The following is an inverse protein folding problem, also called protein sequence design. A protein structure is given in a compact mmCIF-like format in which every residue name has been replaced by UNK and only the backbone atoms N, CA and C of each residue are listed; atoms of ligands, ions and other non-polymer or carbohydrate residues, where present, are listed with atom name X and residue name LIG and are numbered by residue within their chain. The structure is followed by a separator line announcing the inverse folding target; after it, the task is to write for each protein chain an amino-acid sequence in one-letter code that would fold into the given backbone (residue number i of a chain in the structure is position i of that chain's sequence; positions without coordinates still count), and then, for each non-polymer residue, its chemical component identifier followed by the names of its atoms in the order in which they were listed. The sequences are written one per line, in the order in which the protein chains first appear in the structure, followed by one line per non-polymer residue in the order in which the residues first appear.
data_IF_368881841329
#
_entry.id   IF_368881841329
#
_cell.length_a   1.000
_cell.length_b   1.000
_cell.length_c   1.000
_cell.angle_alpha   90.00
_cell.angle_beta   90.00
_cell.angle_gamma   90.00
#
_symmetry.space_group_name_H-M   'P 1'
#
loop_
_entity.id
_entity.type
_entity.pdbx_description
1 polymer ?
2 non-polymer ?
3 non-polymer ?
4 non-polymer ?
5 non-polymer ?
6 non-polymer ?
7 water ?
#
# COMPACT_ATOMS: atom_id res chain seq x y z
N UNK A 5 -8.47 7.81 -19.33
CA UNK A 5 -8.65 7.88 -20.82
C UNK A 5 -9.95 7.21 -21.25
N UNK A 6 -10.35 7.45 -22.51
CA UNK A 6 -11.56 6.87 -23.07
C UNK A 6 -11.63 5.40 -22.75
N UNK A 7 -12.79 4.97 -22.26
CA UNK A 7 -13.04 3.61 -21.83
C UNK A 7 -14.10 2.94 -22.72
N UNK A 8 -13.71 1.88 -23.42
CA UNK A 8 -14.63 1.11 -24.22
C UNK A 8 -15.66 0.34 -23.36
N UNK A 9 -16.65 -0.21 -24.05
CA UNK A 9 -17.72 -0.97 -23.45
C UNK A 9 -17.22 -2.30 -22.87
N UNK A 10 -17.77 -2.67 -21.70
CA UNK A 10 -17.53 -4.00 -21.18
C UNK A 10 -18.23 -5.03 -22.11
N UNK A 11 -17.63 -6.22 -22.28
CA UNK A 11 -18.39 -7.26 -22.96
C UNK A 11 -19.53 -7.79 -22.11
N UNK A 12 -20.46 -8.51 -22.75
CA UNK A 12 -21.46 -9.29 -22.03
C UNK A 12 -20.80 -10.19 -20.99
N UNK A 13 -21.39 -10.25 -19.79
CA UNK A 13 -20.89 -11.07 -18.71
C UNK A 13 -22.07 -11.57 -17.94
N UNK A 14 -22.01 -12.83 -17.53
CA UNK A 14 -23.04 -13.39 -16.70
C UNK A 14 -22.48 -13.57 -15.29
N UNK A 15 -23.14 -12.97 -14.31
CA UNK A 15 -22.74 -13.12 -12.91
C UNK A 15 -23.95 -12.87 -12.02
N UNK A 16 -23.84 -13.25 -10.73
CA UNK A 16 -24.94 -13.04 -9.81
C UNK A 16 -25.38 -11.57 -9.73
N UNK A 17 -26.68 -11.37 -9.72
CA UNK A 17 -27.25 -10.04 -9.59
C UNK A 17 -26.96 -9.49 -8.20
N UNK A 18 -26.48 -8.22 -8.11
CA UNK A 18 -26.38 -7.57 -6.79
C UNK A 18 -27.75 -7.51 -6.12
N UNK A 19 -27.77 -7.74 -4.82
CA UNK A 19 -28.99 -7.75 -4.03
C UNK A 19 -29.07 -6.44 -3.21
N UNK A 20 -29.93 -5.53 -3.63
CA UNK A 20 -30.03 -4.19 -3.02
C UNK A 20 -30.40 -4.24 -1.53
N UNK A 21 -31.25 -5.19 -1.17
CA UNK A 21 -31.72 -5.30 0.20
C UNK A 21 -30.95 -6.34 1.00
N UNK A 22 -29.74 -6.72 0.55
CA UNK A 22 -28.87 -7.62 1.34
C UNK A 22 -27.52 -6.94 1.49
N UNK A 23 -27.09 -6.62 2.72
CA UNK A 23 -25.73 -6.08 2.87
C UNK A 23 -24.66 -7.05 2.43
N UNK A 24 -23.55 -6.55 1.90
CA UNK A 24 -22.52 -7.47 1.40
C UNK A 24 -21.66 -7.96 2.56
N UNK A 25 -21.61 -7.22 3.64
CA UNK A 25 -21.01 -7.70 4.90
C UNK A 25 -21.89 -7.20 6.03
N UNK A 26 -22.17 -8.08 6.99
CA UNK A 26 -22.96 -7.68 8.14
C UNK A 26 -22.09 -7.46 9.37
N UNK A 27 -20.79 -7.69 9.22
CA UNK A 27 -19.87 -7.65 10.37
C UNK A 27 -18.85 -6.52 10.35
N UNK A 28 -18.77 -5.81 9.22
CA UNK A 28 -17.74 -4.79 9.02
C UNK A 28 -18.30 -3.60 8.25
N UNK A 29 -17.65 -2.46 8.46
CA UNK A 29 -17.87 -1.25 7.72
C UNK A 29 -17.23 -1.40 6.32
N UNK A 30 -18.02 -1.24 5.26
CA UNK A 30 -17.52 -1.41 3.87
C UNK A 30 -17.40 -0.11 3.08
N UNK A 31 -17.73 1.02 3.71
CA UNK A 31 -17.56 2.34 3.08
C UNK A 31 -17.24 3.37 4.14
N UNK A 32 -16.29 4.27 3.85
CA UNK A 32 -15.96 5.32 4.81
C UNK A 32 -17.01 6.40 4.79
N UNK A 33 -17.01 7.27 5.81
CA UNK A 33 -17.95 8.42 5.79
C UNK A 33 -17.75 9.46 4.67
N UNK A 34 -16.64 9.36 3.94
CA UNK A 34 -16.42 10.17 2.76
C UNK A 34 -16.59 9.34 1.48
N UNK A 35 -17.32 8.25 1.61
CA UNK A 35 -17.75 7.43 0.49
C UNK A 35 -16.61 6.77 -0.26
N UNK A 36 -15.53 6.45 0.43
CA UNK A 36 -14.45 5.59 -0.10
C UNK A 36 -14.79 4.14 0.28
N UNK A 37 -14.76 3.22 -0.68
CA UNK A 37 -14.90 1.80 -0.33
C UNK A 37 -13.80 1.33 0.63
N UNK A 38 -14.18 0.48 1.57
CA UNK A 38 -13.23 -0.24 2.43
C UNK A 38 -13.25 -1.67 1.90
N UNK A 39 -12.10 -2.11 1.39
CA UNK A 39 -11.98 -3.32 0.58
C UNK A 39 -11.79 -4.56 1.48
N UNK A 40 -12.87 -5.33 1.56
CA UNK A 40 -12.91 -6.63 2.22
C UNK A 40 -13.38 -7.69 1.24
N UNK A 41 -13.07 -8.95 1.53
CA UNK A 41 -13.62 -10.00 0.70
C UNK A 41 -15.14 -9.97 0.80
N UNK A 42 -15.78 -10.15 -0.34
CA UNK A 42 -17.23 -10.10 -0.44
C UNK A 42 -17.78 -8.77 -0.88
N UNK A 43 -16.93 -7.73 -0.94
CA UNK A 43 -17.35 -6.41 -1.41
C UNK A 43 -17.22 -6.25 -2.92
N UNK A 44 -16.42 -7.10 -3.57
CA UNK A 44 -16.13 -6.93 -4.98
C UNK A 44 -16.25 -8.21 -5.79
N UNK A 45 -16.67 -8.06 -7.04
CA UNK A 45 -16.64 -9.12 -8.04
C UNK A 45 -15.38 -8.86 -8.88
N UNK A 46 -14.37 -9.67 -8.67
CA UNK A 46 -13.08 -9.48 -9.32
C UNK A 46 -13.14 -9.66 -10.84
N UNK A 47 -14.12 -10.41 -11.33
CA UNK A 47 -14.30 -10.55 -12.79
C UNK A 47 -14.66 -9.22 -13.46
N UNK A 48 -15.53 -8.46 -12.82
CA UNK A 48 -15.92 -7.15 -13.34
C UNK A 48 -14.72 -6.21 -13.26
N UNK A 49 -14.05 -6.17 -12.11
CA UNK A 49 -12.92 -5.24 -11.97
C UNK A 49 -11.76 -5.57 -12.92
N UNK A 50 -11.45 -6.85 -13.07
CA UNK A 50 -10.40 -7.26 -14.00
C UNK A 50 -10.71 -6.80 -15.42
N UNK A 51 -11.96 -6.94 -15.85
CA UNK A 51 -12.35 -6.41 -17.17
C UNK A 51 -12.10 -4.91 -17.29
N UNK A 52 -12.56 -4.15 -16.30
CA UNK A 52 -12.44 -2.70 -16.34
C UNK A 52 -10.98 -2.28 -16.45
N UNK A 53 -10.12 -2.86 -15.64
CA UNK A 53 -8.72 -2.48 -15.63
C UNK A 53 -7.92 -3.03 -16.82
N UNK A 54 -8.25 -4.21 -17.30
CA UNK A 54 -7.60 -4.74 -18.50
C UNK A 54 -7.98 -3.92 -19.71
N UNK A 55 -9.23 -3.47 -19.78
CA UNK A 55 -9.63 -2.63 -20.95
C UNK A 55 -8.93 -1.27 -20.99
N UNK A 56 -8.40 -0.83 -19.84
CA UNK A 56 -7.57 0.38 -19.77
C UNK A 56 -6.07 0.12 -19.92
N UNK A 57 -5.68 -1.13 -20.16
CA UNK A 57 -4.28 -1.53 -20.30
C UNK A 57 -3.41 -1.09 -19.10
N UNK A 58 -3.96 -1.36 -17.92
CA UNK A 58 -3.36 -0.85 -16.70
C UNK A 58 -2.04 -1.51 -16.39
N UNK A 59 -1.07 -0.67 -16.00
CA UNK A 59 0.23 -1.13 -15.54
C UNK A 59 0.38 -0.70 -14.09
N UNK A 60 0.75 -1.65 -13.25
CA UNK A 60 0.94 -1.42 -11.82
C UNK A 60 2.43 -1.51 -11.49
N UNK A 61 2.97 -0.46 -10.88
CA UNK A 61 4.31 -0.51 -10.32
C UNK A 61 4.26 -0.92 -8.86
N UNK A 62 5.21 -1.75 -8.42
CA UNK A 62 5.28 -2.19 -7.01
C UNK A 62 6.66 -1.89 -6.47
N UNK A 63 6.75 -0.90 -5.56
CA UNK A 63 8.04 -0.47 -4.99
C UNK A 63 8.31 -1.23 -3.70
N UNK A 64 9.55 -1.64 -3.52
CA UNK A 64 9.95 -2.37 -2.34
C UNK A 64 11.40 -2.03 -2.05
N UNK A 65 11.74 -1.83 -0.78
CA UNK A 65 13.11 -1.47 -0.35
C UNK A 65 13.73 -2.66 0.34
N UNK A 66 14.93 -3.02 -0.10
CA UNK A 66 15.64 -4.16 0.48
C UNK A 66 17.05 -3.72 0.71
N UNK A 67 17.23 -3.08 1.86
CA UNK A 67 18.46 -2.42 2.21
C UNK A 67 19.15 -3.19 3.31
N UNK A 68 20.47 -3.31 3.21
CA UNK A 68 21.30 -4.06 4.16
C UNK A 68 20.76 -5.51 4.29
N UNK A 69 20.51 -6.01 5.50
CA UNK A 69 20.18 -7.41 5.67
C UNK A 69 18.79 -7.79 5.10
N UNK A 70 18.00 -6.79 4.73
CA UNK A 70 16.64 -7.06 4.27
C UNK A 70 16.57 -7.61 2.85
N UNK A 71 17.71 -7.65 2.15
CA UNK A 71 17.80 -8.39 0.90
C UNK A 71 17.39 -9.84 1.02
N UNK A 72 17.54 -10.42 2.21
CA UNK A 72 17.16 -11.81 2.45
C UNK A 72 15.68 -12.07 2.23
N UNK A 73 14.86 -11.03 2.39
CA UNK A 73 13.41 -11.17 2.24
C UNK A 73 12.92 -11.14 0.80
N UNK A 74 13.77 -10.71 -0.13
CA UNK A 74 13.30 -10.51 -1.50
C UNK A 74 12.82 -11.75 -2.22
N UNK A 75 13.49 -12.87 -2.03
CA UNK A 75 13.13 -14.08 -2.78
C UNK A 75 11.70 -14.47 -2.55
N UNK A 76 11.33 -14.63 -1.29
CA UNK A 76 9.94 -14.99 -0.97
C UNK A 76 8.96 -13.89 -1.36
N UNK A 77 9.35 -12.63 -1.14
CA UNK A 77 8.51 -11.51 -1.48
C UNK A 77 8.14 -11.58 -2.95
N UNK A 78 9.15 -11.67 -3.82
CA UNK A 78 8.91 -11.64 -5.26
C UNK A 78 8.24 -12.91 -5.77
N UNK A 79 8.64 -14.09 -5.25
CA UNK A 79 8.00 -15.35 -5.64
C UNK A 79 6.52 -15.36 -5.31
N UNK A 80 6.17 -14.89 -4.13
CA UNK A 80 4.77 -14.84 -3.76
C UNK A 80 4.00 -13.72 -4.48
N UNK A 81 4.66 -12.60 -4.77
CA UNK A 81 4.04 -11.57 -5.62
C UNK A 81 3.71 -12.16 -6.99
N UNK A 82 4.58 -13.01 -7.54
CA UNK A 82 4.28 -13.64 -8.82
C UNK A 82 3.04 -14.52 -8.78
N UNK A 83 2.80 -15.16 -7.64
CA UNK A 83 1.62 -16.02 -7.48
C UNK A 83 0.32 -15.25 -7.22
N UNK A 84 0.40 -14.08 -6.60
CA UNK A 84 -0.78 -13.43 -6.05
C UNK A 84 -1.03 -11.95 -6.39
N UNK A 85 -0.02 -11.23 -6.86
CA UNK A 85 -0.13 -9.77 -7.04
C UNK A 85 -0.44 -9.40 -8.47
N UNK A 86 -1.64 -8.87 -8.70
CA UNK A 86 -2.07 -8.36 -10.02
C UNK A 86 -1.90 -9.34 -11.18
N UNK A 87 -2.14 -10.62 -10.93
CA UNK A 87 -1.91 -11.62 -12.00
C UNK A 87 -2.87 -11.37 -13.15
N UNK A 88 -2.34 -11.36 -14.36
CA UNK A 88 -3.10 -11.00 -15.57
C UNK A 88 -2.88 -9.60 -16.09
N UNK A 89 -2.31 -8.73 -15.23
CA UNK A 89 -2.08 -7.33 -15.53
C UNK A 89 -0.61 -7.06 -15.72
N UNK A 90 -0.29 -5.92 -16.33
CA UNK A 90 1.11 -5.56 -16.49
C UNK A 90 1.64 -5.09 -15.17
N UNK A 91 2.80 -5.64 -14.77
CA UNK A 91 3.43 -5.28 -13.51
C UNK A 91 4.90 -4.89 -13.74
N UNK A 92 5.34 -3.83 -13.08
CA UNK A 92 6.75 -3.49 -13.03
C UNK A 92 7.19 -3.42 -11.57
N UNK A 93 8.07 -4.32 -11.17
CA UNK A 93 8.65 -4.28 -9.81
C UNK A 93 9.81 -3.32 -9.81
N UNK A 94 9.90 -2.48 -8.79
CA UNK A 94 11.04 -1.58 -8.61
C UNK A 94 11.66 -1.93 -7.27
N UNK A 95 12.81 -2.59 -7.30
CA UNK A 95 13.52 -2.99 -6.11
C UNK A 95 14.61 -1.99 -5.82
N UNK A 96 14.45 -1.27 -4.71
CA UNK A 96 15.45 -0.28 -4.27
C UNK A 96 16.39 -0.96 -3.28
N UNK A 97 17.69 -0.95 -3.54
CA UNK A 97 18.61 -1.66 -2.68
C UNK A 97 19.98 -1.00 -2.71
N UNK A 98 20.75 -1.20 -1.66
CA UNK A 98 22.19 -0.85 -1.64
C UNK A 98 23.08 -1.99 -2.16
N UNK A 99 22.48 -3.11 -2.51
CA UNK A 99 23.22 -4.26 -3.00
C UNK A 99 22.63 -4.75 -4.32
N UNK A 100 22.86 -4.00 -5.42
CA UNK A 100 22.16 -4.27 -6.65
C UNK A 100 22.51 -5.60 -7.28
N UNK A 101 23.64 -6.20 -6.90
CA UNK A 101 24.00 -7.53 -7.39
C UNK A 101 23.42 -8.69 -6.55
N UNK A 102 22.78 -8.39 -5.41
CA UNK A 102 22.22 -9.40 -4.50
C UNK A 102 20.69 -9.62 -4.63
N UNK A 103 20.10 -9.06 -5.66
CA UNK A 103 18.68 -9.31 -5.90
C UNK A 103 18.53 -10.73 -6.48
N UNK A 104 17.70 -11.58 -5.86
CA UNK A 104 17.57 -12.95 -6.39
C UNK A 104 16.95 -13.00 -7.77
N UNK A 105 17.35 -14.03 -8.54
CA UNK A 105 16.83 -14.26 -9.87
C UNK A 105 15.50 -14.95 -9.76
N UNK A 106 14.42 -14.18 -9.76
CA UNK A 106 13.06 -14.77 -9.63
C UNK A 106 12.48 -14.78 -11.03
N UNK A 107 11.88 -15.91 -11.38
CA UNK A 107 11.28 -16.07 -12.69
C UNK A 107 9.96 -15.35 -12.72
N UNK A 108 9.79 -14.48 -13.71
CA UNK A 108 8.59 -13.65 -13.81
C UNK A 108 7.65 -14.15 -14.91
N UNK A 109 6.35 -14.07 -14.65
CA UNK A 109 5.34 -14.30 -15.68
C UNK A 109 5.40 -13.31 -16.83
N UNK A 110 4.70 -13.62 -17.92
CA UNK A 110 4.64 -12.74 -19.04
C UNK A 110 4.02 -11.39 -18.66
N UNK A 111 4.55 -10.31 -19.24
CA UNK A 111 4.04 -8.97 -19.00
C UNK A 111 4.51 -8.33 -17.70
N UNK A 112 5.48 -8.96 -17.04
CA UNK A 112 5.93 -8.55 -15.74
C UNK A 112 7.42 -8.32 -15.86
N UNK A 113 7.90 -7.21 -15.32
CA UNK A 113 9.33 -6.93 -15.38
C UNK A 113 9.82 -6.34 -14.09
N UNK A 114 11.13 -6.35 -13.94
CA UNK A 114 11.77 -5.92 -12.69
C UNK A 114 12.94 -5.03 -13.02
N UNK A 115 13.03 -3.92 -12.29
CA UNK A 115 14.17 -2.99 -12.38
C UNK A 115 14.78 -2.90 -11.00
N UNK A 116 16.09 -2.81 -10.94
CA UNK A 116 16.79 -2.66 -9.69
C UNK A 116 17.31 -1.24 -9.65
N UNK A 117 17.02 -0.52 -8.56
CA UNK A 117 17.42 0.88 -8.42
C UNK A 117 18.33 0.96 -7.22
N UNK A 118 19.55 1.45 -7.43
CA UNK A 118 20.52 1.48 -6.35
C UNK A 118 20.33 2.75 -5.54
N UNK A 119 20.30 2.60 -4.22
CA UNK A 119 20.18 3.70 -3.29
C UNK A 119 21.13 3.52 -2.14
N UNK A 120 21.35 4.60 -1.40
CA UNK A 120 22.22 4.54 -0.25
C UNK A 120 21.53 3.87 0.93
N UNK A 121 22.35 3.29 1.78
CA UNK A 121 21.92 2.67 3.03
C UNK A 121 22.18 3.63 4.18
N UNK A 122 21.14 3.99 4.90
CA UNK A 122 21.30 4.75 6.15
C UNK A 122 21.63 3.83 7.29
N UNK A 123 22.29 4.37 8.31
CA UNK A 123 22.74 3.53 9.42
C UNK A 123 21.60 3.01 10.32
N UNK A 124 20.72 3.93 10.72
CA UNK A 124 19.62 3.58 11.60
C UNK A 124 18.44 3.03 10.81
N UNK A 125 17.78 2.00 11.34
CA UNK A 125 16.61 1.43 10.65
C UNK A 125 15.53 2.48 10.49
N UNK A 126 15.44 3.38 11.46
CA UNK A 126 14.44 4.45 11.43
C UNK A 126 14.63 5.29 10.19
N UNK A 127 15.87 5.66 9.90
CA UNK A 127 16.17 6.45 8.72
C UNK A 127 15.97 5.71 7.38
N UNK A 128 16.36 4.44 7.34
CA UNK A 128 16.10 3.62 6.18
C UNK A 128 14.60 3.64 5.88
N UNK A 129 13.80 3.40 6.91
CA UNK A 129 12.35 3.38 6.76
C UNK A 129 11.80 4.73 6.31
N UNK A 130 12.24 5.80 6.96
CA UNK A 130 11.72 7.14 6.70
C UNK A 130 12.12 7.68 5.34
N UNK A 131 13.35 7.38 4.92
CA UNK A 131 13.88 7.91 3.66
C UNK A 131 13.25 7.25 2.42
N UNK A 132 12.49 6.18 2.60
CA UNK A 132 11.68 5.67 1.49
C UNK A 132 10.79 6.75 0.88
N UNK A 133 10.26 7.67 1.71
CA UNK A 133 9.39 8.69 1.15
C UNK A 133 10.15 9.57 0.15
N UNK A 134 11.36 10.01 0.52
CA UNK A 134 12.20 10.79 -0.39
C UNK A 134 12.56 10.01 -1.65
N UNK A 135 12.92 8.75 -1.46
CA UNK A 135 13.39 7.93 -2.56
C UNK A 135 12.24 7.64 -3.53
N UNK A 136 11.06 7.36 -3.01
CA UNK A 136 9.91 7.17 -3.88
C UNK A 136 9.59 8.45 -4.64
N UNK A 137 9.54 9.57 -3.94
CA UNK A 137 9.22 10.87 -4.54
C UNK A 137 10.22 11.16 -5.65
N UNK A 138 11.50 10.93 -5.37
CA UNK A 138 12.58 11.20 -6.41
C UNK A 138 12.33 10.36 -7.67
N UNK A 139 11.93 9.10 -7.47
CA UNK A 139 11.72 8.23 -8.62
C UNK A 139 10.43 8.48 -9.37
N UNK A 140 9.45 9.11 -8.72
CA UNK A 140 8.21 9.57 -9.40
C UNK A 140 8.46 10.63 -10.45
N UNK A 141 9.60 11.31 -10.36
CA UNK A 141 9.96 12.38 -11.29
C UNK A 141 10.27 11.82 -12.64
N UNK A 142 10.95 10.69 -12.65
CA UNK A 142 11.44 10.14 -13.88
C UNK A 142 10.57 8.94 -14.18
N UNK A 143 10.98 7.80 -13.61
CA UNK A 143 10.61 6.48 -14.11
C UNK A 143 9.10 6.27 -14.13
N UNK A 144 8.48 6.54 -12.98
CA UNK A 144 7.16 6.02 -12.71
C UNK A 144 6.10 6.69 -13.59
N UNK A 145 6.19 8.01 -13.79
CA UNK A 145 5.22 8.71 -14.68
C UNK A 145 5.17 8.14 -16.10
N UNK A 146 6.32 7.79 -16.63
CA UNK A 146 6.40 7.25 -17.99
C UNK A 146 6.13 5.74 -18.07
N UNK A 147 6.41 5.00 -16.99
CA UNK A 147 6.23 3.52 -16.97
C UNK A 147 4.95 2.88 -16.37
N UNK A 148 4.29 3.54 -15.41
CA UNK A 148 3.11 2.94 -14.76
C UNK A 148 1.88 3.84 -14.59
N UNK A 149 0.72 3.23 -14.36
CA UNK A 149 -0.53 3.95 -14.06
C UNK A 149 -0.78 4.12 -12.55
N UNK A 150 -0.38 3.11 -11.79
CA UNK A 150 -0.50 3.12 -10.34
C UNK A 150 0.78 2.64 -9.70
N UNK A 151 1.05 3.16 -8.50
CA UNK A 151 2.14 2.67 -7.68
C UNK A 151 1.61 2.09 -6.39
N UNK A 152 2.20 0.95 -5.99
CA UNK A 152 1.88 0.26 -4.74
C UNK A 152 3.19 0.16 -3.97
N UNK A 153 3.20 0.65 -2.73
CA UNK A 153 4.43 0.85 -1.97
C UNK A 153 4.34 0.02 -0.70
N UNK A 154 5.21 -1.00 -0.61
CA UNK A 154 5.12 -1.96 0.49
C UNK A 154 6.45 -2.26 1.17
N UNK A 155 6.34 -2.76 2.40
CA UNK A 155 7.48 -3.33 3.16
C UNK A 155 7.89 -4.66 2.50
N UNK A 156 9.17 -5.03 2.63
CA UNK A 156 9.72 -6.24 2.02
C UNK A 156 9.63 -7.51 2.89
N UNK A 157 9.56 -7.34 4.20
CA UNK A 157 9.58 -8.46 5.15
C UNK A 157 8.22 -9.10 5.31
N UNK A 158 7.69 -9.49 4.15
CA UNK A 158 6.30 -9.82 3.98
C UNK A 158 6.19 -10.88 2.89
N UNK A 159 5.04 -11.54 2.84
CA UNK A 159 4.75 -12.44 1.74
C UNK A 159 3.28 -12.34 1.37
N UNK A 160 3.00 -12.57 0.10
CA UNK A 160 1.64 -12.68 -0.36
C UNK A 160 1.16 -14.11 -0.14
N UNK A 161 0.02 -14.27 0.50
CA UNK A 161 -0.60 -15.59 0.66
C UNK A 161 -1.93 -15.73 -0.03
N UNK A 162 -2.45 -14.63 -0.58
CA UNK A 162 -3.70 -14.70 -1.29
C UNK A 162 -3.80 -13.50 -2.21
N UNK A 163 -4.84 -13.51 -3.04
CA UNK A 163 -5.07 -12.49 -4.06
C UNK A 163 -4.93 -11.05 -3.57
N UNK A 164 -4.06 -10.29 -4.24
CA UNK A 164 -4.00 -8.83 -4.12
C UNK A 164 -4.05 -8.30 -5.56
N UNK A 165 -5.19 -7.74 -5.91
CA UNK A 165 -5.46 -7.37 -7.28
C UNK A 165 -6.02 -5.98 -7.49
N UNK A 166 -6.64 -5.80 -8.65
CA UNK A 166 -7.03 -4.46 -9.08
C UNK A 166 -8.14 -3.81 -8.24
N UNK A 167 -8.82 -4.59 -7.40
CA UNK A 167 -9.71 -4.05 -6.39
C UNK A 167 -9.09 -2.96 -5.51
N UNK A 168 -7.77 -2.95 -5.36
CA UNK A 168 -7.11 -1.93 -4.53
C UNK A 168 -6.86 -0.60 -5.24
N UNK A 169 -6.94 -0.58 -6.58
CA UNK A 169 -6.47 0.52 -7.38
C UNK A 169 -7.49 1.65 -7.40
N UNK A 170 -6.95 2.87 -7.29
CA UNK A 170 -7.74 4.07 -7.05
C UNK A 170 -6.73 5.22 -6.99
N UNK A 171 -7.20 6.48 -7.04
CA UNK A 171 -6.19 7.54 -6.94
C UNK A 171 -5.31 7.54 -5.70
N UNK A 172 -5.86 7.18 -4.55
CA UNK A 172 -5.06 7.21 -3.32
C UNK A 172 -5.63 6.23 -2.33
N UNK A 173 -4.80 5.30 -1.84
CA UNK A 173 -5.26 4.37 -0.83
C UNK A 173 -4.30 4.22 0.31
N UNK A 174 -4.87 3.92 1.47
CA UNK A 174 -4.12 3.45 2.61
C UNK A 174 -4.73 2.17 3.09
N UNK A 175 -4.06 1.54 4.05
CA UNK A 175 -4.46 0.24 4.56
C UNK A 175 -4.61 0.31 6.05
N UNK A 176 -5.65 -0.32 6.58
CA UNK A 176 -5.84 -0.38 8.01
C UNK A 176 -4.78 -1.19 8.70
N UNK A 177 -4.08 -0.59 9.64
CA UNK A 177 -3.05 -1.26 10.40
C UNK A 177 -3.70 -2.41 11.20
N UNK A 178 -3.10 -3.61 11.16
CA UNK A 178 -3.79 -4.76 11.78
C UNK A 178 -3.88 -4.72 13.30
N UNK A 179 -3.00 -3.99 13.95
CA UNK A 179 -3.05 -3.78 15.39
C UNK A 179 -4.11 -2.83 15.94
N UNK A 180 -4.75 -2.03 15.08
CA UNK A 180 -5.65 -0.94 15.55
C UNK A 180 -7.01 -0.84 14.89
N UNK A 181 -7.37 -1.76 14.03
CA UNK A 181 -8.64 -1.62 13.29
C UNK A 181 -9.86 -1.63 14.21
N UNK A 182 -9.76 -2.31 15.36
CA UNK A 182 -10.81 -2.28 16.37
C UNK A 182 -10.67 -1.28 17.49
N UNK A 183 -9.61 -0.47 17.45
CA UNK A 183 -9.34 0.48 18.53
C UNK A 183 -10.05 1.81 18.38
N UNK A 184 -10.25 2.48 19.51
CA UNK A 184 -10.76 3.83 19.52
C UNK A 184 -9.58 4.76 19.21
N UNK A 185 -9.89 5.91 18.61
CA UNK A 185 -8.86 6.84 18.10
C UNK A 185 -7.90 7.34 19.15
N UNK A 186 -8.33 7.45 20.40
CA UNK A 186 -7.40 7.88 21.45
C UNK A 186 -6.26 6.87 21.62
N UNK A 187 -6.53 5.58 21.38
CA UNK A 187 -5.51 4.53 21.46
C UNK A 187 -4.58 4.43 20.22
N UNK A 188 -4.96 5.03 19.11
CA UNK A 188 -4.07 5.11 17.93
C UNK A 188 -2.74 5.77 18.29
N UNK A 189 -1.64 5.19 17.80
CA UNK A 189 -0.29 5.67 18.12
C UNK A 189 0.14 6.75 17.13
N UNK A 190 -0.76 7.69 16.85
CA UNK A 190 -0.36 8.90 16.12
C UNK A 190 0.71 9.65 16.90
N UNK A 191 1.44 10.51 16.19
CA UNK A 191 2.32 11.44 16.86
C UNK A 191 1.44 12.43 17.64
N UNK A 192 1.71 12.56 18.93
CA UNK A 192 0.90 13.38 19.85
C UNK A 192 1.63 14.64 20.35
N UNK A 193 2.86 14.89 19.91
CA UNK A 193 3.58 16.10 20.28
C UNK A 193 3.31 17.21 19.27
N UNK A 194 2.75 18.35 19.73
CA UNK A 194 2.45 19.45 18.80
C UNK A 194 3.67 20.04 18.09
N UNK A 195 4.87 19.76 18.59
CA UNK A 195 6.10 20.27 18.01
C UNK A 195 6.45 19.55 16.70
N UNK A 196 5.82 18.41 16.43
CA UNK A 196 6.06 17.63 15.20
C UNK A 196 5.04 17.95 14.13
N UNK A 197 5.51 17.96 12.87
CA UNK A 197 4.62 18.06 11.70
C UNK A 197 3.55 16.98 11.64
N UNK A 198 3.85 15.80 12.21
CA UNK A 198 2.91 14.65 12.19
C UNK A 198 1.85 14.69 13.28
N UNK A 199 1.83 15.74 14.09
CA UNK A 199 0.88 15.85 15.22
C UNK A 199 -0.57 15.70 14.79
N UNK A 200 -1.26 14.81 15.48
CA UNK A 200 -2.71 14.65 15.39
C UNK A 200 -3.27 14.74 16.81
N UNK A 201 -4.19 15.69 17.06
CA UNK A 201 -4.86 15.78 18.36
C UNK A 201 -5.66 14.55 18.71
N UNK A 202 -5.88 14.37 20.01
CA UNK A 202 -6.56 13.20 20.54
C UNK A 202 -8.00 13.01 20.04
N UNK A 203 -8.64 14.10 19.65
CA UNK A 203 -10.02 14.05 19.19
C UNK A 203 -10.15 13.98 17.66
N UNK A 204 -9.05 13.76 16.93
CA UNK A 204 -9.13 13.67 15.47
C UNK A 204 -8.56 12.34 15.02
N UNK A 205 -8.92 11.96 13.80
CA UNK A 205 -8.45 10.70 13.26
C UNK A 205 -9.61 9.84 12.82
N UNK A 206 -9.49 9.28 11.62
CA UNK A 206 -10.48 8.34 11.08
C UNK A 206 -10.04 6.90 11.33
N UNK A 207 -8.82 6.59 10.93
CA UNK A 207 -8.24 5.25 11.03
C UNK A 207 -6.76 5.39 11.34
N UNK A 208 -6.16 4.28 11.80
CA UNK A 208 -4.72 4.18 11.88
C UNK A 208 -4.22 3.35 10.71
N UNK A 209 -3.61 4.04 9.75
CA UNK A 209 -3.13 3.40 8.53
C UNK A 209 -1.73 2.82 8.73
N UNK A 210 -1.48 1.66 8.12
CA UNK A 210 -0.17 1.04 8.20
C UNK A 210 0.81 1.61 7.21
N UNK A 211 2.02 1.95 7.67
CA UNK A 211 3.07 2.47 6.74
C UNK A 211 3.58 1.43 5.74
N UNK A 212 3.26 0.17 5.96
CA UNK A 212 3.75 -0.93 5.14
C UNK A 212 2.98 -1.17 3.84
N UNK A 213 1.92 -0.43 3.57
CA UNK A 213 1.12 -0.70 2.35
C UNK A 213 0.26 0.50 2.02
N UNK A 214 0.72 1.30 1.05
CA UNK A 214 -0.08 2.42 0.55
C UNK A 214 0.16 2.54 -0.93
N UNK A 215 -0.61 3.38 -1.59
CA UNK A 215 -0.39 3.60 -3.02
C UNK A 215 -1.44 4.44 -3.66
N UNK A 216 -1.46 4.40 -4.97
CA UNK A 216 -2.35 5.29 -5.70
C UNK A 216 -1.88 5.51 -7.11
N UNK A 217 -2.42 6.54 -7.75
CA UNK A 217 -1.91 6.96 -9.06
C UNK A 217 -0.52 7.52 -8.85
N UNK A 218 0.28 7.59 -9.91
CA UNK A 218 1.64 8.15 -9.74
C UNK A 218 1.54 9.60 -9.19
N UNK A 219 0.61 10.38 -9.73
CA UNK A 219 0.42 11.76 -9.27
C UNK A 219 0.17 11.85 -7.76
N UNK A 220 -0.73 11.00 -7.26
CA UNK A 220 -1.10 11.07 -5.85
C UNK A 220 -0.01 10.53 -4.95
N UNK A 221 0.71 9.51 -5.42
CA UNK A 221 1.83 8.94 -4.66
C UNK A 221 2.97 9.93 -4.59
N UNK A 222 3.20 10.64 -5.69
CA UNK A 222 4.21 11.72 -5.70
C UNK A 222 3.88 12.77 -4.66
N UNK A 223 2.60 13.14 -4.60
CA UNK A 223 2.17 14.13 -3.62
C UNK A 223 2.36 13.67 -2.18
N UNK A 224 1.89 12.45 -1.91
CA UNK A 224 1.99 11.92 -0.56
C UNK A 224 3.42 11.83 -0.10
N UNK A 225 4.27 11.27 -0.96
CA UNK A 225 5.64 10.94 -0.53
C UNK A 225 6.45 12.23 -0.40
N UNK A 226 6.24 13.18 -1.31
CA UNK A 226 6.84 14.51 -1.22
C UNK A 226 6.45 15.21 0.07
N UNK A 227 5.16 15.20 0.38
CA UNK A 227 4.64 15.88 1.61
C UNK A 227 5.23 15.26 2.86
N UNK A 228 5.30 13.93 2.89
CA UNK A 228 5.83 13.24 4.06
C UNK A 228 7.32 13.54 4.21
N UNK A 229 8.06 13.51 3.10
CA UNK A 229 9.50 13.84 3.14
C UNK A 229 9.73 15.28 3.61
N UNK A 230 8.99 16.24 3.01
CA UNK A 230 9.16 17.65 3.43
C UNK A 230 8.82 17.84 4.92
N UNK A 231 7.81 17.12 5.41
CA UNK A 231 7.45 17.18 6.82
C UNK A 231 8.54 16.60 7.72
N UNK A 232 9.11 15.48 7.30
CA UNK A 232 10.24 14.87 8.02
C UNK A 232 11.41 15.84 8.12
N UNK A 233 11.72 16.52 7.02
CA UNK A 233 12.82 17.49 6.99
C UNK A 233 12.58 18.68 7.94
N UNK A 234 11.34 19.15 8.01
CA UNK A 234 11.02 20.18 9.00
C UNK A 234 11.27 19.67 10.43
N UNK A 235 10.75 18.50 10.74
CA UNK A 235 10.96 17.87 12.06
C UNK A 235 12.45 17.74 12.37
N UNK A 236 13.22 17.28 11.39
CA UNK A 236 14.65 17.08 11.59
C UNK A 236 15.35 18.41 11.92
N UNK A 237 14.99 19.47 11.19
CA UNK A 237 15.51 20.83 11.51
C UNK A 237 15.16 21.29 12.91
N UNK A 238 14.01 20.85 13.41
CA UNK A 238 13.55 21.15 14.76
C UNK A 238 14.00 20.16 15.85
N UNK A 239 14.83 19.19 15.49
CA UNK A 239 15.32 18.22 16.45
C UNK A 239 14.27 17.26 17.01
N UNK A 240 13.32 16.85 16.17
CA UNK A 240 12.30 15.89 16.60
C UNK A 240 12.10 14.82 15.53
N UNK A 241 11.85 13.60 15.97
CA UNK A 241 11.59 12.47 15.06
C UNK A 241 10.26 11.87 15.46
N UNK A 242 9.34 11.76 14.51
CA UNK A 242 8.03 11.26 14.81
C UNK A 242 8.10 9.87 15.42
N UNK A 243 7.22 9.63 16.38
CA UNK A 243 7.21 8.38 17.17
C UNK A 243 7.23 7.10 16.33
N UNK A 244 6.41 7.06 15.28
CA UNK A 244 6.40 5.94 14.32
C UNK A 244 6.80 6.39 12.92
N UNK A 245 7.69 7.39 12.86
CA UNK A 245 8.54 7.61 11.69
C UNK A 245 7.66 7.88 10.46
N UNK A 246 7.91 7.18 9.34
CA UNK A 246 7.13 7.40 8.11
C UNK A 246 5.65 7.13 8.31
N UNK A 247 5.34 6.15 9.14
CA UNK A 247 3.92 5.83 9.38
C UNK A 247 3.17 7.00 10.03
N UNK A 248 3.86 7.69 10.94
CA UNK A 248 3.27 8.89 11.58
C UNK A 248 2.91 9.96 10.59
N UNK A 249 3.85 10.27 9.71
CA UNK A 249 3.62 11.26 8.66
C UNK A 249 2.56 10.82 7.66
N UNK A 250 2.56 9.54 7.32
CA UNK A 250 1.56 8.99 6.40
C UNK A 250 0.16 9.19 7.00
N UNK A 251 0.04 8.88 8.27
CA UNK A 251 -1.23 9.09 8.98
C UNK A 251 -1.71 10.54 9.00
N UNK A 252 -0.80 11.49 9.22
CA UNK A 252 -1.12 12.91 9.16
C UNK A 252 -1.59 13.27 7.75
N UNK A 253 -0.88 12.79 6.72
CA UNK A 253 -1.25 13.07 5.35
C UNK A 253 -2.65 12.56 5.02
N UNK A 254 -2.94 11.31 5.39
CA UNK A 254 -4.23 10.69 5.01
C UNK A 254 -5.39 11.18 5.86
N UNK A 255 -5.11 11.75 7.03
CA UNK A 255 -6.16 12.49 7.78
C UNK A 255 -6.63 13.74 7.03
N UNK A 256 -5.69 14.52 6.52
CA UNK A 256 -5.99 15.81 5.86
C UNK A 256 -6.22 15.69 4.34
N UNK A 257 -5.88 14.54 3.76
CA UNK A 257 -6.10 14.25 2.33
C UNK A 257 -6.68 12.84 2.28
N UNK A 258 -8.00 12.74 2.25
CA UNK A 258 -8.65 11.45 2.53
C UNK A 258 -8.42 10.48 1.38
N UNK A 259 -8.09 9.21 1.68
CA UNK A 259 -7.94 8.23 0.60
C UNK A 259 -9.26 7.92 -0.09
N UNK A 260 -9.16 7.58 -1.36
CA UNK A 260 -10.30 7.25 -2.22
C UNK A 260 -10.71 5.75 -2.12
N UNK A 261 -9.83 4.92 -1.56
CA UNK A 261 -10.18 3.55 -1.06
C UNK A 261 -9.35 3.29 0.19
N UNK A 262 -9.89 2.51 1.10
CA UNK A 262 -9.16 2.03 2.26
C UNK A 262 -9.14 0.51 2.20
N UNK A 263 -7.96 -0.07 2.32
CA UNK A 263 -7.82 -1.52 2.36
C UNK A 263 -8.01 -2.07 3.78
N UNK A 264 -8.79 -3.14 3.91
CA UNK A 264 -8.96 -3.79 5.18
C UNK A 264 -7.64 -4.46 5.58
N UNK A 265 -7.56 -4.91 6.84
CA UNK A 265 -6.35 -5.62 7.27
C UNK A 265 -6.12 -6.98 6.64
N UNK A 266 -7.05 -7.49 5.81
CA UNK A 266 -6.71 -8.59 4.93
C UNK A 266 -5.40 -8.34 4.19
N UNK A 267 -5.18 -7.07 3.82
CA UNK A 267 -4.07 -6.62 3.03
C UNK A 267 -2.80 -6.29 3.82
N UNK A 268 -2.84 -6.36 5.15
CA UNK A 268 -1.66 -6.10 5.97
C UNK A 268 -1.87 -6.78 7.33
N UNK A 269 -1.29 -7.96 7.49
CA UNK A 269 -1.60 -8.81 8.64
C UNK A 269 -0.32 -9.41 9.25
N UNK A 270 -0.43 -9.90 10.48
CA UNK A 270 0.67 -10.61 11.13
C UNK A 270 0.02 -11.74 11.90
N UNK A 271 0.09 -12.95 11.34
CA UNK A 271 -0.66 -14.08 11.90
C UNK A 271 -0.05 -14.57 13.22
N UNK A 272 1.28 -14.43 13.34
CA UNK A 272 1.98 -14.79 14.57
C UNK A 272 1.43 -14.00 15.75
N UNK A 273 1.28 -12.69 15.57
CA UNK A 273 0.82 -11.79 16.60
C UNK A 273 -0.68 -11.73 16.83
N UNK A 274 -1.46 -12.03 15.80
CA UNK A 274 -2.89 -11.74 15.81
C UNK A 274 -3.79 -12.90 15.39
N UNK A 275 -3.22 -14.03 15.00
CA UNK A 275 -3.97 -15.19 14.62
C UNK A 275 -4.76 -15.01 13.34
N UNK A 276 -5.92 -15.65 13.28
CA UNK A 276 -6.79 -15.58 12.08
C UNK A 276 -8.23 -15.41 12.56
N UNK A 277 -8.62 -14.16 12.83
CA UNK A 277 -9.97 -13.85 13.30
C UNK A 277 -11.06 -14.13 12.29
N UNK A 278 -12.27 -14.39 12.80
CA UNK A 278 -13.44 -14.63 11.92
C UNK A 278 -13.70 -13.50 10.90
N UNK A 279 -13.43 -12.28 11.32
CA UNK A 279 -13.65 -11.12 10.48
C UNK A 279 -12.75 -11.11 9.22
N UNK A 280 -11.61 -11.82 9.26
CA UNK A 280 -10.72 -11.95 8.08
C UNK A 280 -11.04 -13.23 7.33
N UNK A 281 -11.71 -13.07 6.20
CA UNK A 281 -12.02 -14.19 5.35
C UNK A 281 -10.81 -14.64 4.52
N UNK A 282 -9.87 -13.72 4.27
CA UNK A 282 -8.63 -14.06 3.59
C UNK A 282 -7.51 -13.26 4.20
N UNK A 283 -6.33 -13.88 4.28
CA UNK A 283 -5.11 -13.25 4.75
C UNK A 283 -4.26 -13.12 3.50
N UNK A 284 -4.13 -11.89 2.97
CA UNK A 284 -3.54 -11.70 1.64
C UNK A 284 -2.07 -11.37 1.64
N UNK A 285 -1.65 -10.49 2.55
CA UNK A 285 -0.27 -9.96 2.59
C UNK A 285 0.09 -9.89 4.04
N UNK A 286 1.11 -10.69 4.41
CA UNK A 286 1.39 -11.05 5.79
C UNK A 286 2.87 -10.92 6.17
N UNK A 287 3.12 -10.63 7.45
CA UNK A 287 4.49 -10.59 7.97
C UNK A 287 5.18 -11.94 7.91
N UNK A 288 6.45 -11.91 7.58
CA UNK A 288 7.29 -13.11 7.69
C UNK A 288 7.71 -13.18 9.15
N UNK A 289 7.44 -14.31 9.84
CA UNK A 289 7.76 -14.39 11.29
C UNK A 289 9.23 -14.21 11.64
#
# INVERSE_FOLDING_TARGET
MAIGEFMVSLPRMVYPQPKVLTPCRKDVLVVTPWLAPIVWEGTFNIDILNEQFRLQNTTIGLTVFAIKKYVAFLKLFLETAEKHFMVGHRVHYYVFTDQPAAVPRVTLGTGRQLSVLEVRAYKRWQDVSMRRMEMISDFCERRFLSEVDYLVCVDVDMEFRDHVGVEILTPLFGTLHPGFYGSSREAFTYERRPQSQAYIPKDEGDFYYGGAFFGGSVQEVQRLTRACHQAMMVDQANGIEAVWHDESHLNKYLLRHKPTKVLSPEYLWDQQLLGWPAVLRKLRFTAVPKNHQAVRNP
#
